data_IF_367712223657
#
_entry.id   IF_367712223657
#
_cell.length_a   1.000
_cell.length_b   1.000
_cell.length_c   1.000
_cell.angle_alpha   90.00
_cell.angle_beta   90.00
_cell.angle_gamma   90.00
#
_symmetry.space_group_name_H-M   'P 1'
#
loop_
_entity.id
_entity.type
_entity.pdbx_description
1 polymer ?
#
# COMPACT_ATOMS: atom_id res chain seq x y z
N UNK A 1 -7.51 6.47 21.83
CA UNK A 1 -7.82 5.37 21.10
C UNK A 1 -6.37 4.81 20.38
N UNK A 2 -6.56 3.06 20.57
CA UNK A 2 -5.03 3.06 19.61
C UNK A 2 -4.97 3.58 18.11
N UNK A 3 -5.81 3.11 17.21
CA UNK A 3 -6.07 3.72 15.99
C UNK A 3 -5.89 5.24 15.62
N UNK A 4 -6.25 5.78 16.61
CA UNK A 4 -6.39 7.41 16.61
C UNK A 4 -4.50 7.84 17.20
N UNK A 5 -4.49 6.77 18.12
CA UNK A 5 -2.86 7.78 18.46
C UNK A 5 -1.68 7.40 18.13
N UNK A 6 -2.28 6.02 17.31
CA UNK A 6 -1.12 5.55 15.99
C UNK A 6 -0.28 6.87 15.07
N UNK A 7 -1.61 6.62 14.46
CA UNK A 7 -2.24 7.52 13.28
C UNK A 7 -1.49 9.14 13.19
N UNK A 8 -1.81 10.06 14.60
CA UNK A 8 -1.26 10.92 15.03
C UNK A 8 0.09 11.56 15.74
N UNK A 9 0.45 10.29 16.14
CA UNK A 9 2.09 10.44 16.29
C UNK A 9 3.20 9.77 14.69
N UNK A 10 2.67 9.85 13.89
CA UNK A 10 3.68 9.40 12.95
C UNK A 10 3.28 10.19 11.61
N UNK A 11 4.66 10.70 10.66
CA UNK A 11 4.68 11.86 9.51
C UNK A 11 4.23 11.26 8.31
N UNK A 12 3.98 9.26 8.62
CA UNK A 12 4.08 8.96 7.03
C UNK A 12 3.09 7.62 7.76
N UNK A 13 2.51 7.32 7.09
CA UNK A 13 2.17 5.37 7.00
C UNK A 13 2.35 4.82 6.09
N UNK A 14 2.99 3.72 6.22
CA UNK A 14 3.42 2.85 5.14
C UNK A 14 2.95 1.81 5.29
N UNK A 15 2.72 0.90 3.87
CA UNK A 15 1.23 -0.23 3.73
C UNK A 15 2.44 -0.83 2.69
N UNK A 16 3.31 -2.12 3.55
CA UNK A 16 4.31 -3.34 3.05
C UNK A 16 4.30 -4.58 3.54
N UNK A 17 3.99 -5.38 2.88
CA UNK A 17 3.17 -5.35 1.36
C UNK A 17 1.75 -5.18 1.63
N UNK A 18 0.98 -4.27 0.77
CA UNK A 18 -0.12 -3.53 0.36
C UNK A 18 -0.61 -4.71 -0.28
N UNK A 19 -1.59 -5.53 0.29
CA UNK A 19 -2.13 -6.96 -0.81
C UNK A 19 -3.44 -6.36 -1.53
N UNK A 20 -3.86 -7.52 -2.03
CA UNK A 20 -5.08 -6.89 -2.41
C UNK A 20 -6.30 -6.63 -1.87
N UNK A 21 -6.32 -7.27 -0.63
CA UNK A 21 -7.60 -7.19 0.39
C UNK A 21 -7.59 -6.18 0.55
N UNK A 22 -6.17 -5.29 1.27
CA UNK A 22 -5.78 -4.62 2.00
C UNK A 22 -6.46 -2.97 0.99
N UNK A 23 -5.43 -2.84 -0.43
CA UNK A 23 -6.14 -1.84 -1.12
C UNK A 23 -7.68 -1.92 -1.42
N UNK A 24 -8.66 -3.19 -1.71
CA UNK A 24 -10.22 -3.13 -1.73
C UNK A 24 -10.39 -2.48 -0.42
N UNK A 25 -9.98 -3.24 0.52
CA UNK A 25 -10.81 -2.30 2.03
C UNK A 25 -11.05 -0.72 2.14
N UNK A 26 -9.69 -0.42 1.69
CA UNK A 26 -9.14 1.41 1.99
C UNK A 26 -10.01 2.21 0.71
N UNK A 27 -9.54 1.25 -0.45
CA UNK A 27 -10.68 2.36 -1.54
C UNK A 27 -12.02 2.45 -1.82
N UNK A 28 -12.29 1.21 -0.75
CA UNK A 28 -13.92 1.26 -0.14
C UNK A 28 -14.38 1.84 0.83
N UNK A 29 -13.51 2.28 1.82
CA UNK A 29 -13.68 3.03 3.20
C UNK A 29 -14.02 1.70 4.10
N UNK A 30 -13.84 0.66 4.02
CA UNK A 30 -13.86 -0.68 5.36
C UNK A 30 -12.49 -0.25 6.43
N UNK A 31 -13.02 -0.34 7.72
CA UNK A 31 -12.44 -0.41 8.75
C UNK A 31 -12.94 -1.05 10.40
N UNK A 32 -12.27 -2.67 8.96
CA UNK A 32 -12.90 -3.52 10.52
C UNK A 32 -11.76 -4.12 10.93
N UNK A 33 -10.57 -4.35 10.80
CA UNK A 33 -9.26 -4.46 11.38
C UNK A 33 -7.93 -3.32 12.18
N UNK A 34 -7.44 -3.40 12.87
CA UNK A 34 -6.33 -2.62 13.40
C UNK A 34 -6.13 -1.55 12.25
N UNK A 35 -5.37 -2.24 11.29
CA UNK A 35 -4.92 -1.57 9.67
C UNK A 35 -5.91 -0.74 9.06
N UNK A 36 -6.97 -1.56 8.34
CA UNK A 36 -7.87 -0.86 7.70
C UNK A 36 -8.17 0.23 8.64
N UNK A 37 -9.02 0.48 9.85
CA UNK A 37 -9.43 1.22 10.88
C UNK A 37 -8.15 2.35 11.15
N UNK A 38 -6.64 2.28 11.31
CA UNK A 38 -5.74 3.53 11.19
C UNK A 38 -5.41 3.78 9.73
N UNK A 39 -6.00 3.17 8.91
CA UNK A 39 -5.85 4.13 7.55
C UNK A 39 -6.78 5.18 7.49
N UNK A 40 -7.77 4.26 7.62
CA UNK A 40 -8.87 5.43 7.51
C UNK A 40 -8.97 6.49 8.89
N UNK A 41 -8.61 6.29 9.64
CA UNK A 41 -8.50 7.43 10.84
C UNK A 41 -6.87 8.55 10.54
N UNK A 42 -6.22 8.28 9.55
CA UNK A 42 -5.33 8.77 8.92
C UNK A 42 -5.83 9.77 8.23
N UNK A 43 -4.71 11.41 8.92
CA UNK A 43 -4.80 12.13 7.66
C UNK A 43 -3.59 12.77 7.52
N UNK A 44 -2.66 11.51 7.56
CA UNK A 44 -1.14 11.62 7.26
C UNK A 44 -0.97 10.75 5.25
N UNK A 45 0.08 11.22 4.96
CA UNK A 45 0.62 10.90 3.74
C UNK A 45 0.75 9.23 3.97
N UNK A 46 0.29 8.39 2.77
CA UNK A 46 -0.35 6.81 2.92
C UNK A 46 0.62 6.64 1.30
N UNK A 47 1.56 5.56 2.10
CA UNK A 47 2.58 5.16 1.18
C UNK A 47 1.99 3.38 0.68
N UNK A 48 1.91 2.92 -0.45
CA UNK A 48 1.02 1.48 -0.68
C UNK A 48 2.46 0.59 -1.30
N UNK A 49 3.09 -0.77 -1.10
CA UNK A 49 3.77 -1.25 -1.51
C UNK A 49 3.31 -2.84 -2.04
N UNK A 50 2.85 -2.74 -2.95
CA UNK A 50 2.01 -3.81 -3.64
C UNK A 50 2.75 -5.30 -3.86
N UNK A 51 2.33 -6.50 -3.38
CA UNK A 51 2.90 -7.77 -3.28
C UNK A 51 1.41 -8.65 -3.44
N UNK A 52 1.83 -9.51 -4.42
CA UNK A 52 0.66 -10.41 -5.08
C UNK A 52 0.90 -11.32 -6.20
N UNK A 53 0.22 -12.26 -6.49
CA UNK A 53 0.39 -13.08 -7.40
C UNK A 53 -0.23 -12.46 -8.58
N UNK A 54 0.67 -12.81 -10.21
CA UNK A 54 0.28 -11.69 -11.15
C UNK A 54 -1.30 -11.44 -11.66
N UNK A 55 -1.71 -12.96 -11.36
CA UNK A 55 -3.35 -12.44 -11.69
C UNK A 55 -4.18 -12.15 -10.76
N UNK A 56 -4.03 -11.55 -9.39
CA UNK A 56 -4.23 -10.59 -8.47
C UNK A 56 -3.65 -9.21 -9.18
N UNK A 57 -2.66 -9.11 -9.65
CA UNK A 57 -1.95 -8.17 -9.94
C UNK A 57 -3.38 -7.29 -11.13
N UNK A 58 -3.23 -8.05 -12.02
CA UNK A 58 -3.79 -8.06 -13.28
C UNK A 58 -5.52 -7.76 -13.39
N UNK A 59 -5.77 -9.05 -11.96
CA UNK A 59 -7.65 -8.60 -11.88
C UNK A 59 -7.99 -7.12 -12.05
N UNK A 60 -9.49 -6.58 -12.54
CA UNK A 60 -9.57 -5.19 -12.96
C UNK A 60 -10.14 -4.66 -11.61
N UNK A 61 -10.77 -5.69 -10.71
CA UNK A 61 -11.18 -4.91 -9.96
C UNK A 61 -10.13 -4.11 -8.79
N UNK A 62 -8.66 -5.04 -8.73
CA UNK A 62 -7.60 -4.58 -8.24
C UNK A 62 -7.12 -3.40 -9.05
N UNK A 63 -7.12 -3.25 -10.10
CA UNK A 63 -6.91 -2.24 -10.88
C UNK A 63 -7.39 -1.29 -10.86
N UNK A 64 -8.39 -0.98 -10.55
CA UNK A 64 -9.48 0.08 -10.59
C UNK A 64 -9.35 0.33 -8.44
N UNK A 65 -9.34 -0.31 -8.04
CA UNK A 65 -9.10 -0.07 -6.55
C UNK A 65 -7.81 0.71 -6.25
N UNK A 66 -6.74 0.46 -7.45
CA UNK A 66 -5.75 1.39 -7.05
C UNK A 66 -5.33 2.63 -7.84
N UNK A 67 -6.26 2.75 -9.00
CA UNK A 67 -6.68 4.03 -9.74
C UNK A 67 -7.90 5.07 -8.79
N UNK A 68 -8.90 4.16 -7.55
CA UNK A 68 -9.13 5.16 -6.91
C UNK A 68 -8.36 5.38 -5.73
N UNK A 69 -7.32 4.98 -5.08
CA UNK A 69 -6.49 5.24 -3.90
C UNK A 69 -5.43 6.34 -4.58
N UNK A 70 -5.55 5.88 -6.14
CA UNK A 70 -3.85 6.84 -6.44
C UNK A 70 -4.69 8.22 -6.83
N UNK A 71 -6.12 8.70 -7.39
CA UNK A 71 -7.26 9.69 -7.57
C UNK A 71 -7.18 10.50 -5.76
N UNK A 72 -7.06 9.89 -4.94
CA UNK A 72 -7.38 10.17 -3.50
C UNK A 72 -6.05 10.35 -2.77
N UNK A 73 -4.79 10.33 -3.89
CA UNK A 73 -3.70 11.10 -3.20
C UNK A 73 -2.55 9.92 -2.58
N UNK A 74 -2.72 8.31 -2.41
CA UNK A 74 -2.21 7.61 -2.21
C UNK A 74 -1.27 7.05 -3.06
N UNK A 75 0.19 7.47 -2.67
CA UNK A 75 1.07 6.67 -3.51
C UNK A 75 1.56 5.42 -3.28
N UNK A 76 2.22 4.95 -4.44
CA UNK A 76 2.13 3.58 -4.70
C UNK A 76 3.73 2.95 -5.23
N UNK A 77 4.32 2.50 -5.15
CA UNK A 77 5.70 1.74 -4.95
C UNK A 77 5.73 -0.05 -5.23
N UNK A 78 6.18 0.39 -6.69
CA UNK A 78 5.78 -0.98 -7.71
C UNK A 78 4.41 -1.34 -7.48
N UNK A 79 3.79 -3.01 -8.16
CA UNK A 79 5.39 -3.78 -7.55
C UNK A 79 6.05 -3.88 -9.09
N UNK A 80 6.92 -4.81 -8.44
CA UNK A 80 7.75 -4.93 -9.71
C UNK A 80 7.69 -6.53 -10.78
N UNK A 81 7.67 -6.31 -12.02
CA UNK A 81 8.32 -8.00 -12.65
C UNK A 81 9.12 -8.23 -12.11
N UNK A 82 9.22 -9.66 -11.84
CA UNK A 82 10.11 -10.78 -11.63
C UNK A 82 9.97 -12.28 -11.08
N UNK A 83 10.62 -12.84 -10.58
CA UNK A 83 9.57 -14.09 -10.11
C UNK A 83 9.27 -14.21 -8.77
N UNK A 84 8.34 -14.41 -8.70
CA UNK A 84 6.98 -14.98 -7.41
C UNK A 84 7.01 -15.98 -6.73
N UNK A 85 6.96 -15.96 -5.39
CA UNK A 85 7.30 -17.17 -4.35
C UNK A 85 6.08 -18.22 -4.74
N UNK A 86 5.68 -17.93 -5.95
CA UNK A 86 4.31 -19.00 -6.44
C UNK A 86 4.93 -19.83 -7.40
N UNK A 87 6.07 -19.67 -7.95
CA UNK A 87 7.10 -20.06 -9.32
C UNK A 87 6.47 -19.26 -10.35
N UNK A 88 5.74 -18.26 -10.45
CA UNK A 88 5.20 -17.76 -11.66
C UNK A 88 6.17 -16.43 -12.05
N UNK A 89 6.50 -16.24 -12.99
CA UNK A 89 7.04 -14.70 -13.71
C UNK A 89 6.08 -13.78 -13.98
N UNK A 90 6.23 -12.77 -13.15
CA UNK A 90 5.42 -11.44 -13.93
C UNK A 90 5.35 -10.36 -12.93
N UNK A 91 4.14 -8.90 -13.05
CA UNK A 91 4.03 -8.07 -12.22
C UNK A 91 3.28 -8.50 -11.18
N UNK A 92 4.24 -8.34 -9.88
CA UNK A 92 3.50 -8.22 -8.36
C UNK A 92 4.27 -8.93 -7.38
N UNK A 93 5.43 -8.92 -7.63
CA UNK A 93 6.67 -8.78 -6.94
C UNK A 93 6.44 -7.54 -5.83
N UNK A 94 7.28 -7.58 -4.74
CA UNK A 94 7.36 -6.60 -3.75
C UNK A 94 8.62 -5.55 -4.05
N UNK A 95 8.64 -4.32 -4.48
CA UNK A 95 10.01 -3.76 -4.94
C UNK A 95 11.23 -4.52 -4.06
N UNK A 96 12.18 -3.68 -4.32
CA UNK A 96 13.15 -4.00 -3.31
C UNK A 96 13.23 -3.40 -2.85
N UNK A 97 13.93 -4.10 -1.61
CA UNK A 97 14.08 -3.35 -0.13
C UNK A 97 14.92 -1.94 0.00
N UNK A 98 15.52 -1.63 -0.88
CA UNK A 98 16.53 -0.32 -0.93
C UNK A 98 16.08 0.28 -1.59
N UNK A 99 15.09 0.15 -2.74
CA UNK A 99 14.34 1.26 -3.06
C UNK A 99 13.24 1.66 -2.22
N UNK A 100 12.40 0.68 -1.49
CA UNK A 100 11.79 1.25 -0.47
C UNK A 100 12.23 2.02 0.33
N UNK A 101 13.56 1.39 1.30
CA UNK A 101 13.63 2.42 1.85
C UNK A 101 13.77 3.61 2.02
N UNK A 102 14.76 3.66 0.52
CA UNK A 102 15.30 5.47 -0.23
C UNK A 102 14.30 6.15 -0.32
N UNK A 103 13.04 5.34 -0.67
CA UNK A 103 11.87 6.05 -1.28
C UNK A 103 10.81 6.86 0.39
N UNK A 104 10.77 5.58 0.95
CA UNK A 104 10.08 6.30 2.98
C UNK A 104 11.10 7.37 2.90
N UNK A 105 12.35 7.40 2.96
CA UNK A 105 13.75 8.56 3.86
C UNK A 105 13.41 9.64 2.81
N UNK A 106 13.00 10.17 1.23
CA UNK A 106 13.01 10.73 0.51
C UNK A 106 11.00 11.68 0.77
N UNK A 107 10.35 11.09 1.51
CA UNK A 107 9.37 11.50 2.11
C UNK A 107 9.57 12.23 3.55
N UNK A 108 9.94 11.48 3.77
CA UNK A 108 10.33 11.99 5.29
C UNK A 108 11.13 13.22 5.43
N UNK A 109 12.30 13.40 4.52
CA UNK A 109 12.94 14.51 4.47
C UNK A 109 12.01 15.44 3.84
N UNK A 110 11.03 15.75 3.01
CA UNK A 110 10.36 16.67 2.62
C UNK A 110 9.36 16.85 3.87
N UNK A 111 9.17 16.83 4.63
CA UNK A 111 8.33 16.77 6.58
C UNK A 111 9.25 17.74 7.39
#
# INVERSE_FOLDING_TARGET
MLHITLTRKSDLVVVCPATANLIAKFSHGYADDLASTSLIASNKQVLFMPAMNVEMWNNKINKENVKILQKSGVEFIGPEYGYLSCGEIGIGRLSNEKKIIQIILSFLSKS
#
